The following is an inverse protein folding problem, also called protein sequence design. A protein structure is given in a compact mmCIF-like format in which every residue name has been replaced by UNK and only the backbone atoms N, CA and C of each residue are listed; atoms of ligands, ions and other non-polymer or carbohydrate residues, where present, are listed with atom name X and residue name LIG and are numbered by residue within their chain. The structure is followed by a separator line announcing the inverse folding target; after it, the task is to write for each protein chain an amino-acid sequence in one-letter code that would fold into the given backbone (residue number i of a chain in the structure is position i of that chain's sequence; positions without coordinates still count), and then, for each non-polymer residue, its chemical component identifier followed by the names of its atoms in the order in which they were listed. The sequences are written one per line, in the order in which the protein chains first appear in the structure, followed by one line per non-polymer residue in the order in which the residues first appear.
data_IF_035010390366
#
_entry.id   IF_035010390366
#
_cell.length_a   1.000
_cell.length_b   1.000
_cell.length_c   1.000
_cell.angle_alpha   90.00
_cell.angle_beta   90.00
_cell.angle_gamma   90.00
#
_symmetry.space_group_name_H-M   'P 1'
#
loop_
_entity.id
_entity.type
_entity.pdbx_description
1 polymer ?
#
# COMPACT_ATOMS: atom_id res chain seq x y z
N UNK A 1 -31.41 2.85 -12.64
CA UNK A 1 -32.30 3.41 -13.71
C UNK A 1 -33.58 3.22 -12.42
N UNK A 2 -34.17 4.53 -12.55
CA UNK A 2 -35.13 4.72 -12.04
C UNK A 2 -36.11 4.33 -12.98
N UNK A 3 -37.56 3.55 -12.31
CA UNK A 3 -38.74 4.01 -13.37
C UNK A 3 -39.84 3.73 -12.41
N UNK A 4 -40.72 4.63 -12.76
CA UNK A 4 -41.97 4.23 -12.44
C UNK A 4 -42.67 3.49 -12.75
N UNK A 5 -43.58 2.37 -11.78
CA UNK A 5 -44.24 1.44 -12.24
C UNK A 5 -45.94 2.10 -12.23
N UNK A 6 -46.38 2.50 -13.61
CA UNK A 6 -47.65 3.29 -13.90
C UNK A 6 -49.14 1.99 -13.21
N UNK A 7 -48.88 1.40 -12.90
CA UNK A 7 -49.74 0.06 -13.02
C UNK A 7 -49.63 0.52 -10.78
N UNK A 8 -48.97 0.40 -10.34
CA UNK A 8 -48.61 0.53 -8.84
C UNK A 8 -48.20 1.77 -7.84
N UNK A 9 -47.88 2.35 -8.62
CA UNK A 9 -47.51 3.87 -8.30
C UNK A 9 -46.02 4.04 -7.22
N UNK A 10 -45.67 3.20 -6.85
CA UNK A 10 -43.94 2.81 -6.70
C UNK A 10 -43.32 2.87 -7.77
N UNK A 11 -42.10 3.25 -7.01
CA UNK A 11 -40.45 3.23 -7.70
C UNK A 11 -39.93 2.06 -7.76
N UNK A 12 -39.35 1.78 -9.01
CA UNK A 12 -38.92 0.53 -8.80
C UNK A 12 -37.20 0.73 -9.90
N UNK A 13 -36.50 0.42 -8.73
CA UNK A 13 -34.90 0.54 -8.98
C UNK A 13 -33.89 -0.39 -9.64
N UNK A 14 -33.59 -0.70 -10.78
CA UNK A 14 -33.16 -1.67 -11.64
C UNK A 14 -31.64 -1.21 -11.64
N UNK A 15 -30.50 -2.23 -11.23
CA UNK A 15 -29.16 -1.79 -11.26
C UNK A 15 -28.74 -2.31 -12.74
N UNK A 16 -27.71 -1.39 -12.99
CA UNK A 16 -26.84 -2.19 -14.28
C UNK A 16 -25.66 -1.69 -14.21
N UNK A 17 -24.65 -2.35 -14.45
CA UNK A 17 -23.36 -2.39 -14.26
C UNK A 17 -22.83 -1.28 -15.70
N UNK A 18 -22.07 -0.26 -15.06
CA UNK A 18 -21.98 0.81 -15.99
C UNK A 18 -20.36 0.17 -16.56
N UNK A 19 -20.43 -0.61 -17.36
CA UNK A 19 -19.09 -1.59 -17.85
C UNK A 19 -17.55 -0.31 -18.42
N UNK A 20 -18.21 0.53 -19.05
CA UNK A 20 -17.35 1.48 -19.55
C UNK A 20 -16.40 2.16 -18.61
N UNK A 21 -16.72 2.84 -17.19
CA UNK A 21 -16.86 3.14 -15.73
C UNK A 21 -16.20 2.50 -14.89
N UNK A 22 -15.82 1.23 -15.00
CA UNK A 22 -15.51 0.14 -14.45
C UNK A 22 -14.09 -0.01 -15.17
N UNK A 23 -13.70 -0.65 -16.08
CA UNK A 23 -12.23 -0.36 -16.56
C UNK A 23 -11.42 0.69 -16.14
N UNK A 24 -12.27 2.46 -16.76
CA UNK A 24 -10.85 3.66 -16.22
C UNK A 24 -11.12 3.62 -14.49
N UNK A 25 -12.00 2.88 -13.73
CA UNK A 25 -11.99 2.63 -12.02
C UNK A 25 -11.38 1.78 -12.16
N UNK A 26 -10.93 1.00 -12.42
CA UNK A 26 -9.89 -0.38 -12.15
C UNK A 26 -8.54 0.07 -12.37
N UNK A 27 -8.12 0.70 -13.28
CA UNK A 27 -6.94 1.08 -13.96
C UNK A 27 -6.43 1.99 -12.89
N UNK A 28 -7.70 3.31 -12.27
CA UNK A 28 -6.90 4.12 -11.59
C UNK A 28 -6.47 3.75 -10.16
N UNK A 29 -7.41 2.55 -9.85
CA UNK A 29 -6.84 1.80 -8.56
C UNK A 29 -5.55 0.96 -9.04
N UNK A 30 -5.11 0.48 -9.50
CA UNK A 30 -3.61 -0.03 -10.06
C UNK A 30 -2.77 0.94 -9.75
N UNK A 31 -2.78 2.78 -10.54
CA UNK A 31 -2.40 3.25 -10.26
C UNK A 31 -1.91 3.76 -9.17
N UNK A 32 -2.72 3.94 -8.24
CA UNK A 32 -2.94 4.87 -6.79
C UNK A 32 -2.18 3.49 -6.38
N UNK A 33 -2.18 2.35 -6.43
CA UNK A 33 -1.34 1.09 -6.12
C UNK A 33 -0.42 1.02 -6.02
N UNK A 34 0.26 1.30 -7.12
CA UNK A 34 1.68 1.47 -7.84
C UNK A 34 2.29 2.44 -7.32
N UNK A 35 1.71 3.87 -7.20
CA UNK A 35 2.22 5.02 -6.43
C UNK A 35 2.88 4.74 -4.58
N UNK A 36 1.83 4.17 -4.17
CA UNK A 36 1.69 4.22 -2.81
C UNK A 36 3.19 2.72 -2.92
N UNK A 37 3.10 1.89 -3.29
CA UNK A 37 4.29 0.80 -3.44
C UNK A 37 5.25 1.29 -3.76
N UNK A 38 5.95 2.43 -4.25
CA UNK A 38 6.94 3.15 -4.85
C UNK A 38 7.20 4.06 -4.09
N UNK A 39 6.29 4.65 -3.20
CA UNK A 39 6.68 5.43 -2.34
C UNK A 39 7.06 4.83 -1.08
N UNK A 40 6.64 3.33 -0.74
CA UNK A 40 7.25 2.78 0.17
C UNK A 40 8.20 2.17 0.00
N UNK A 41 8.95 1.88 -1.16
CA UNK A 41 10.23 1.37 -1.69
C UNK A 41 11.20 2.40 -1.75
N UNK A 42 11.07 3.69 -1.65
CA UNK A 42 12.06 5.00 -1.90
C UNK A 42 12.01 5.07 -0.43
N UNK A 43 10.95 4.83 0.41
CA UNK A 43 11.11 5.18 1.88
C UNK A 43 12.26 4.43 2.70
N UNK A 44 12.15 2.48 2.30
CA UNK A 44 12.95 1.45 2.36
C UNK A 44 14.48 1.73 1.79
N UNK A 45 14.48 2.37 0.69
CA UNK A 45 15.88 2.64 -0.22
C UNK A 45 16.56 3.57 0.30
N UNK A 46 15.70 4.37 0.65
CA UNK A 46 16.64 5.82 1.73
C UNK A 46 16.62 6.22 3.10
N UNK A 47 15.81 4.89 3.90
CA UNK A 47 16.16 4.66 5.47
C UNK A 47 17.05 3.60 5.90
N UNK A 48 17.97 3.77 6.93
CA UNK A 48 18.51 2.48 7.08
C UNK A 48 17.52 2.38 8.55
N UNK A 49 17.77 1.23 8.68
CA UNK A 49 16.26 0.94 10.55
C UNK A 49 17.26 0.37 11.31
N UNK A 50 17.03 0.18 12.28
CA UNK A 50 17.00 -0.38 13.82
C UNK A 50 16.06 -1.08 14.25
N UNK A 51 16.30 -2.06 14.99
CA UNK A 51 15.34 -2.80 16.04
C UNK A 51 16.35 -3.51 16.95
N UNK A 52 15.58 -3.79 18.31
CA UNK A 52 16.02 -4.57 19.05
C UNK A 52 15.70 -5.89 19.45
N UNK A 53 15.01 -6.85 18.36
CA UNK A 53 15.04 -8.30 18.13
C UNK A 53 13.52 -8.60 18.95
N UNK A 54 13.41 -8.07 19.87
CA UNK A 54 11.62 -8.14 20.56
C UNK A 54 10.81 -8.12 19.65
N UNK A 55 9.52 -9.36 19.06
CA UNK A 55 8.36 -8.90 18.37
C UNK A 55 7.67 -8.00 18.51
N UNK A 56 7.67 -7.39 19.81
CA UNK A 56 6.56 -6.71 20.33
C UNK A 56 6.67 -5.16 20.29
N UNK A 57 8.30 -4.61 20.00
CA UNK A 57 9.23 -3.54 19.49
C UNK A 57 8.84 -3.20 18.10
N UNK A 58 8.64 -1.79 18.01
CA UNK A 58 8.43 -1.66 16.68
C UNK A 58 10.13 -1.70 16.11
N UNK A 59 10.30 -1.33 14.47
CA UNK A 59 11.18 -0.81 14.32
C UNK A 59 11.38 0.84 13.92
N UNK A 60 12.73 1.21 14.11
CA UNK A 60 13.10 2.85 14.12
C UNK A 60 13.78 2.98 12.83
N UNK A 61 14.10 4.53 12.41
CA UNK A 61 14.88 4.46 11.50
C UNK A 61 16.29 5.23 12.47
N UNK A 62 17.25 5.31 11.43
CA UNK A 62 18.13 5.90 12.42
C UNK A 62 18.18 6.73 12.85
N UNK A 63 17.25 7.99 12.23
CA UNK A 63 17.18 9.43 12.73
C UNK A 63 17.04 9.31 14.50
N UNK A 64 16.09 8.45 14.78
CA UNK A 64 15.12 7.96 15.80
C UNK A 64 15.84 7.26 16.71
N UNK A 65 16.69 6.17 15.78
CA UNK A 65 17.85 5.27 16.54
C UNK A 65 19.11 6.10 17.61
N UNK A 66 19.35 7.60 16.94
CA UNK A 66 20.79 8.48 16.96
C UNK A 66 19.79 9.62 18.24
N UNK A 67 18.88 9.95 18.04
CA UNK A 67 17.97 10.79 19.53
C UNK A 67 18.07 9.88 20.59
N UNK A 68 17.31 8.13 20.45
CA UNK A 68 16.91 7.28 21.57
C UNK A 68 18.67 6.66 21.59
N UNK A 69 19.86 7.46 21.25
CA UNK A 69 20.89 6.64 21.47
C UNK A 69 21.21 5.40 21.21
N UNK A 70 20.65 4.65 20.82
CA UNK A 70 20.70 3.66 20.22
C UNK A 70 19.81 2.59 21.26
N UNK A 71 18.69 2.97 21.91
CA UNK A 71 17.98 2.52 22.73
C UNK A 71 16.65 2.46 22.27
N UNK A 72 15.93 0.99 22.45
CA UNK A 72 14.30 0.92 21.99
C UNK A 72 13.60 1.99 22.74
N UNK A 73 12.64 3.06 22.05
CA UNK A 73 11.34 3.79 22.95
C UNK A 73 10.67 2.77 23.95
N UNK A 74 10.51 1.34 23.35
CA UNK A 74 9.49 0.34 24.28
C UNK A 74 10.02 -0.20 25.07
N UNK A 75 11.01 -1.11 25.20
CA UNK A 75 11.71 -1.24 26.04
C UNK A 75 13.01 -1.67 27.09
N UNK A 76 13.74 -0.31 26.37
CA UNK A 76 14.91 0.06 26.93
C UNK A 76 15.95 -0.83 25.97
N UNK A 77 16.02 -1.60 25.58
CA UNK A 77 17.11 -2.67 25.03
C UNK A 77 17.74 -1.95 24.01
N UNK A 78 19.17 -2.53 23.32
CA UNK A 78 19.40 -2.21 22.44
C UNK A 78 19.02 -2.13 20.99
N UNK A 79 18.95 -1.10 19.83
CA UNK A 79 19.17 -1.47 18.66
C UNK A 79 19.69 -1.83 17.93
N UNK A 80 19.87 -2.45 16.91
CA UNK A 80 20.87 -2.86 15.63
C UNK A 80 20.43 -3.03 14.76
N UNK A 81 21.08 -2.74 13.50
CA UNK A 81 20.66 -2.37 11.99
C UNK A 81 20.22 -3.67 11.55
N UNK A 82 18.87 -3.46 10.85
CA UNK A 82 18.18 -4.14 10.40
C UNK A 82 17.98 -4.42 8.96
N UNK A 83 18.43 -5.02 8.29
CA UNK A 83 18.26 -5.45 6.78
C UNK A 83 16.53 -5.44 6.55
N UNK A 84 15.86 -4.58 5.20
CA UNK A 84 15.24 -4.95 4.78
C UNK A 84 15.20 -4.81 3.35
N UNK A 85 16.05 -5.68 2.97
CA UNK A 85 16.03 -6.25 1.88
C UNK A 85 15.34 -7.32 0.88
N UNK A 86 14.59 -8.06 1.63
CA UNK A 86 13.50 -9.21 1.80
C UNK A 86 12.54 -8.06 1.64
N UNK A 87 12.19 -7.03 2.00
CA UNK A 87 10.81 -5.98 1.76
C UNK A 87 11.09 -5.08 0.67
N UNK A 88 12.44 -5.16 0.10
CA UNK A 88 12.35 -4.06 -0.62
C UNK A 88 12.16 -5.42 -1.73
N UNK A 89 12.74 -6.45 -1.98
CA UNK A 89 12.83 -7.24 -3.49
C UNK A 89 11.05 -7.43 -3.44
N UNK A 90 10.33 -7.70 -2.53
CA UNK A 90 9.14 -7.97 -2.61
C UNK A 90 8.27 -6.71 -3.00
N UNK A 91 8.69 -5.92 -2.68
CA UNK A 91 8.22 -4.20 -3.41
C UNK A 91 7.91 -3.98 -4.58
N UNK A 92 9.46 -3.94 -5.24
CA UNK A 92 9.75 -4.48 -6.39
C UNK A 92 9.24 -5.37 -7.46
N UNK A 93 9.29 -6.00 -7.16
CA UNK A 93 8.22 -7.43 -7.67
C UNK A 93 6.96 -7.07 -7.78
N UNK A 94 5.94 -6.95 -6.69
CA UNK A 94 5.01 -6.22 -6.72
C UNK A 94 4.59 -5.17 -7.74
N UNK A 95 5.57 -4.24 -7.90
CA UNK A 95 5.61 -2.68 -9.09
C UNK A 95 5.69 -3.27 -9.90
N UNK A 96 6.63 -4.52 -10.54
CA UNK A 96 6.90 -4.89 -11.50
C UNK A 96 5.43 -5.45 -12.37
N UNK A 97 4.86 -6.43 -11.49
CA UNK A 97 3.73 -6.86 -11.77
C UNK A 97 2.56 -6.34 -12.35
N UNK A 98 2.95 -5.36 -11.26
CA UNK A 98 1.76 -4.02 -11.42
C UNK A 98 1.73 -3.49 -12.63
N UNK A 99 2.78 -3.01 -12.82
CA UNK A 99 3.15 -1.86 -14.42
C UNK A 99 3.12 -2.95 -15.35
N UNK A 100 3.58 -4.52 -15.50
CA UNK A 100 3.30 -5.05 -16.53
C UNK A 100 1.91 -5.61 -16.67
N UNK A 101 0.91 -5.89 -16.15
CA UNK A 101 -0.34 -5.80 -15.96
C UNK A 101 -1.20 -4.47 -16.52
N UNK A 102 -1.25 -3.69 -16.22
CA UNK A 102 -1.36 -2.49 -16.50
C UNK A 102 -0.89 -1.57 -18.57
N UNK A 103 0.42 -2.31 -18.56
CA UNK A 103 0.44 -2.57 -20.25
C UNK A 103 0.03 -3.30 -21.42
N UNK A 104 -0.42 -4.71 -20.24
CA UNK A 104 -0.55 -5.18 -21.16
C UNK A 104 -2.22 -5.03 -21.63
N UNK A 105 -2.92 -4.17 -21.40
CA UNK A 105 -4.39 -3.50 -21.14
C UNK A 105 -4.14 -2.47 -22.26
N UNK A 106 -3.31 -1.84 -22.90
CA UNK A 106 -3.28 -1.06 -24.02
C UNK A 106 -2.83 -1.82 -25.42
#
# INVERSE_FOLDING_TARGET
IRVKDERKGWFVYRWRSRKDEVENFIENQKKKINERLQQRLDYENSSQFYHCGNEDCPRITFENALEQFFKCPRCGGVVNLKKNDKLKKALETKITEIRNDMRRQL
#
